data_IF_700074749686
#
_entry.id   IF_700074749686
#
_cell.length_a   1.000
_cell.length_b   1.000
_cell.length_c   1.000
_cell.angle_alpha   90.00
_cell.angle_beta   90.00
_cell.angle_gamma   90.00
#
_symmetry.space_group_name_H-M   'P 1'
#
loop_
_entity.id
_entity.type
_entity.pdbx_description
1 polymer ?
#
# COMPACT_ATOMS: atom_id res chain seq x y z
N UNK A 1 10.78 3.72 4.69
CA UNK A 1 10.76 2.30 4.51
C UNK A 1 10.20 0.92 4.96
N UNK A 2 9.23 1.34 6.16
CA UNK A 2 8.26 0.22 6.21
C UNK A 2 7.14 -0.01 5.45
N UNK A 3 6.60 0.70 4.24
CA UNK A 3 5.81 0.45 3.02
C UNK A 3 6.57 -0.04 1.95
N UNK A 4 8.25 0.00 2.33
CA UNK A 4 8.64 -0.78 1.11
C UNK A 4 8.73 -2.15 1.34
N UNK A 5 8.93 -2.71 2.98
CA UNK A 5 9.04 -3.77 3.68
C UNK A 5 7.75 -4.92 3.51
N UNK A 6 6.77 -4.12 3.85
CA UNK A 6 5.10 -4.42 3.64
C UNK A 6 5.56 -4.87 2.18
N UNK A 7 5.79 -4.11 1.10
CA UNK A 7 5.71 -4.18 -0.51
C UNK A 7 6.30 -5.77 -0.43
N UNK A 8 7.36 -5.79 0.01
CA UNK A 8 8.78 -7.25 -0.16
C UNK A 8 8.59 -7.79 0.21
N UNK A 9 7.89 -8.19 1.78
CA UNK A 9 7.38 -9.38 2.84
C UNK A 9 6.03 -9.51 2.39
N UNK A 10 5.69 -9.45 1.43
CA UNK A 10 4.36 -9.24 0.95
C UNK A 10 2.72 -10.57 1.86
N UNK A 11 1.81 -9.89 2.63
CA UNK A 11 0.72 -10.76 3.06
C UNK A 11 -0.26 -10.25 2.63
N UNK A 12 -1.16 -11.11 2.47
CA UNK A 12 -2.45 -10.40 2.21
C UNK A 12 -3.91 -10.63 3.34
N UNK A 13 -4.21 -9.75 3.71
CA UNK A 13 -5.58 -10.05 4.67
C UNK A 13 -6.63 -10.80 4.13
N UNK A 14 -6.94 -10.80 3.71
CA UNK A 14 -7.88 -11.62 2.35
C UNK A 14 -7.61 -13.07 2.75
N UNK A 15 -6.54 -13.87 2.82
CA UNK A 15 -5.69 -14.47 3.21
C UNK A 15 -5.97 -15.25 4.83
N UNK A 16 -5.05 -13.71 5.41
CA UNK A 16 -4.56 -14.43 6.56
C UNK A 16 -5.88 -14.43 7.39
N UNK A 17 -6.98 -13.10 7.24
CA UNK A 17 -8.01 -13.24 8.35
C UNK A 17 -7.69 -12.71 9.17
N UNK A 18 -7.16 -12.28 9.64
CA UNK A 18 -6.86 -11.72 11.35
C UNK A 18 -5.87 -10.35 11.55
N UNK A 19 -6.92 -9.43 11.41
CA UNK A 19 -6.17 -8.07 11.50
C UNK A 19 -4.95 -7.82 12.94
N UNK A 20 -5.32 -8.33 13.78
CA UNK A 20 -4.21 -8.50 14.98
C UNK A 20 -2.74 -9.15 14.23
N UNK A 21 -2.96 -10.14 13.60
CA UNK A 21 -1.99 -10.64 13.09
C UNK A 21 -0.92 -9.62 11.95
N UNK A 22 -1.90 -9.22 10.99
CA UNK A 22 -1.32 -7.97 10.54
C UNK A 22 -1.22 -6.80 10.92
N UNK A 23 -1.56 -6.28 11.81
CA UNK A 23 -1.30 -5.42 12.67
C UNK A 23 0.31 -5.32 13.65
N UNK A 24 0.19 -7.09 13.90
CA UNK A 24 1.95 -7.01 14.48
C UNK A 24 3.07 -7.05 13.23
N UNK A 25 2.56 -7.37 12.15
CA UNK A 25 3.22 -7.72 11.21
C UNK A 25 3.91 -5.89 10.80
N UNK A 26 2.83 -5.26 10.16
CA UNK A 26 3.20 -4.02 10.22
C UNK A 26 3.98 -2.94 11.01
N UNK A 27 3.49 -3.32 12.50
CA UNK A 27 4.60 -2.49 13.60
C UNK A 27 6.00 -3.16 13.71
N UNK A 28 6.12 -4.28 13.22
CA UNK A 28 7.56 -5.09 12.76
C UNK A 28 8.28 -4.24 11.91
N UNK A 29 7.61 -4.27 10.71
CA UNK A 29 8.05 -3.58 9.67
C UNK A 29 8.11 -1.87 10.07
N UNK A 30 8.12 -0.88 10.67
CA UNK A 30 8.14 -0.41 11.66
C UNK A 30 9.53 -0.21 12.57
N UNK A 31 9.34 -0.80 13.11
CA UNK A 31 10.24 -1.02 14.26
C UNK A 31 11.47 -1.38 14.00
N UNK A 32 11.93 -2.43 12.62
CA UNK A 32 13.17 -3.04 11.84
C UNK A 32 13.09 -1.74 10.69
N UNK A 33 12.69 -0.94 10.22
CA UNK A 33 12.57 -0.38 8.97
C UNK A 33 13.66 -0.15 8.50
N UNK A 34 15.03 0.49 9.23
CA UNK A 34 16.12 0.97 9.19
C UNK A 34 17.34 0.15 9.86
N UNK A 35 16.46 -0.83 10.53
CA UNK A 35 17.39 -1.84 11.43
C UNK A 35 18.45 -2.70 10.07
N UNK A 36 18.91 -3.72 11.19
CA UNK A 36 19.31 -5.10 10.19
C UNK A 36 18.44 -5.95 9.59
N UNK A 37 18.90 -6.28 8.62
CA UNK A 37 18.04 -7.55 7.45
C UNK A 37 18.12 -8.46 7.41
N UNK A 38 18.47 -9.07 8.07
CA UNK A 38 19.38 -10.04 9.01
C UNK A 38 18.11 -10.78 10.16
N UNK A 39 17.77 -9.58 10.84
CA UNK A 39 17.20 -9.53 12.08
C UNK A 39 15.83 -9.49 11.26
N UNK A 40 14.84 -8.95 10.54
CA UNK A 40 14.08 -8.17 9.65
C UNK A 40 13.72 -9.68 8.89
N UNK A 41 14.97 -10.03 8.46
CA UNK A 41 14.47 -11.85 7.64
C UNK A 41 13.97 -12.74 8.47
N UNK A 42 14.60 -13.14 9.66
CA UNK A 42 13.89 -14.27 10.64
C UNK A 42 12.66 -13.36 11.37
N UNK A 43 12.51 -12.12 11.81
CA UNK A 43 11.02 -12.06 12.21
C UNK A 43 10.21 -12.05 11.63
N UNK A 44 10.44 -11.98 9.72
CA UNK A 44 9.41 -12.08 9.10
C UNK A 44 9.28 -13.71 8.87
N UNK A 45 10.23 -13.78 8.93
CA UNK A 45 9.93 -15.74 8.51
C UNK A 45 9.09 -16.53 9.63
N UNK A 46 9.03 -15.89 11.51
CA UNK A 46 8.50 -16.53 12.18
C UNK A 46 7.39 -15.75 12.46
N UNK A 47 6.70 -14.58 11.57
CA UNK A 47 5.95 -14.11 11.80
C UNK A 47 4.50 -14.67 11.09
N UNK A 48 3.37 -14.85 12.40
CA UNK A 48 2.39 -15.45 11.90
C UNK A 48 1.64 -15.12 11.27
N UNK A 49 1.75 -13.74 10.64
CA UNK A 49 0.60 -13.78 9.13
C UNK A 49 1.62 -14.16 8.19
N UNK A 50 2.83 -14.60 8.27
CA UNK A 50 3.77 -14.51 6.93
C UNK A 50 3.18 -16.45 6.90
N UNK A 51 3.97 -17.18 7.89
CA UNK A 51 3.56 -18.62 8.29
C UNK A 51 2.21 -18.65 7.69
N UNK A 52 0.79 -18.19 8.20
CA UNK A 52 -0.18 -18.31 7.50
C UNK A 52 -0.28 -17.93 6.46
N UNK A 53 0.49 -16.98 5.39
CA UNK A 53 0.02 -16.71 4.12
C UNK A 53 1.14 -17.86 3.36
N UNK A 54 2.00 -18.37 3.56
CA UNK A 54 2.60 -19.76 2.99
C UNK A 54 2.35 -20.83 2.91
N UNK A 55 1.25 -21.07 4.09
CA UNK A 55 0.79 -22.40 4.19
C UNK A 55 1.91 -22.87 5.03
N UNK A 56 2.51 -22.42 5.70
CA UNK A 56 4.08 -22.90 6.41
C UNK A 56 3.24 -24.23 7.91
N UNK A 57 2.34 -23.84 8.37
CA UNK A 57 1.75 -24.24 9.50
C UNK A 57 1.57 -25.58 9.14
N UNK A 58 1.78 -26.25 7.55
CA UNK A 58 1.51 -27.99 7.40
C UNK A 58 2.70 -28.19 7.09
N UNK A 59 4.40 -27.72 6.97
CA UNK A 59 5.28 -27.84 6.69
C UNK A 59 6.04 -29.27 8.00
N UNK A 60 5.94 -30.34 7.68
CA UNK A 60 6.64 -31.31 8.62
C UNK A 60 7.03 -32.25 8.30
N UNK A 61 8.27 -32.98 9.33
CA UNK A 61 9.15 -34.07 8.89
C UNK A 61 8.27 -35.15 7.90
N UNK A 62 9.29 -35.36 6.91
CA UNK A 62 8.11 -36.49 5.73
C UNK A 62 7.70 -35.94 4.78
N UNK A 63 6.93 -34.93 4.79
CA UNK A 63 6.25 -34.00 3.83
C UNK A 63 6.47 -32.71 3.79
N UNK A 64 7.66 -32.34 3.41
CA UNK A 64 8.15 -30.93 3.62
C UNK A 64 7.61 -30.27 2.73
N UNK A 65 6.73 -29.15 2.76
CA UNK A 65 6.53 -27.78 1.85
C UNK A 65 7.21 -26.67 1.41
N UNK A 66 7.72 -26.90 0.22
CA UNK A 66 8.41 -26.41 -0.48
C UNK A 66 8.55 -24.85 -0.78
N UNK A 67 6.95 -24.30 -0.94
CA UNK A 67 6.29 -23.27 -0.93
C UNK A 67 7.01 -21.95 -0.21
N UNK A 68 6.86 -22.30 0.68
CA UNK A 68 7.43 -21.20 1.71
C UNK A 68 9.41 -21.24 1.57
N UNK A 69 9.90 -21.62 1.91
CA UNK A 69 11.19 -21.76 1.81
C UNK A 69 11.92 -21.22 0.34
N UNK A 70 11.09 -21.78 -1.25
CA UNK A 70 11.06 -21.24 -2.19
C UNK A 70 11.20 -19.83 -2.57
N UNK A 71 9.89 -19.22 -1.35
CA UNK A 71 9.80 -17.70 -1.21
C UNK A 71 10.35 -16.79 -0.60
N UNK A 72 11.00 -17.60 0.43
CA UNK A 72 12.27 -17.01 1.23
C UNK A 72 13.61 -17.02 0.51
N UNK A 73 13.81 -17.87 -0.47
CA UNK A 73 15.14 -17.60 -1.75
C UNK A 73 14.94 -16.99 -2.70
N UNK A 74 13.54 -17.24 -3.49
CA UNK A 74 13.22 -16.52 -4.41
C UNK A 74 12.75 -14.77 -4.31
N UNK A 75 12.12 -14.43 -3.27
CA UNK A 75 11.26 -13.14 -3.45
C UNK A 75 11.88 -12.61 -2.21
N UNK A 76 12.28 -12.95 -1.68
CA UNK A 76 12.76 -12.23 -0.36
C UNK A 76 14.01 -11.97 -0.19
N UNK A 77 15.20 -12.97 -0.30
CA UNK A 77 16.86 -12.97 -0.46
C UNK A 77 17.29 -12.88 -1.81
N UNK A 78 17.55 -14.38 -2.46
CA UNK A 78 18.50 -14.00 -3.01
C UNK A 78 17.96 -13.81 -4.85
N UNK A 79 16.61 -13.95 -4.68
CA UNK A 79 16.65 -13.57 -6.28
C UNK A 79 16.44 -15.22 -7.36
N UNK A 80 16.07 -15.07 -8.40
CA UNK A 80 15.51 -16.54 -9.35
C UNK A 80 16.64 -16.44 -9.81
N UNK A 81 16.88 -18.04 -9.82
CA UNK A 81 18.28 -18.62 -10.00
C UNK A 81 19.52 -18.55 -9.94
N UNK A 82 19.60 -18.17 -8.66
CA UNK A 82 20.42 -18.14 -7.84
C UNK A 82 20.93 -19.72 -6.97
N UNK A 83 19.76 -20.27 -6.86
CA UNK A 83 19.89 -21.92 -6.15
C UNK A 83 19.12 -22.85 -6.74
N UNK A 84 19.62 -24.04 -6.63
CA UNK A 84 18.88 -25.07 -6.82
C UNK A 84 17.91 -25.45 -6.44
N UNK A 85 17.39 -26.44 -6.99
CA UNK A 85 15.93 -27.63 -6.88
C UNK A 85 16.20 -27.83 -5.20
N UNK A 86 17.32 -28.53 -4.97
CA UNK A 86 17.62 -29.52 -4.10
C UNK A 86 17.83 -28.28 -3.08
N UNK A 87 18.64 -26.80 -2.77
CA UNK A 87 18.40 -26.04 -1.89
C UNK A 87 17.20 -25.81 -1.46
N UNK A 88 16.29 -25.47 -2.18
CA UNK A 88 14.86 -25.12 -1.79
C UNK A 88 14.31 -26.64 -0.80
N UNK A 89 14.34 -27.88 -1.75
CA UNK A 89 14.07 -29.18 -0.46
C UNK A 89 14.70 -29.00 0.59
N UNK A 90 16.18 -28.80 0.95
CA UNK A 90 17.03 -28.63 2.25
C UNK A 90 16.45 -27.80 2.45
N UNK A 91 16.47 -26.35 2.23
CA UNK A 91 15.77 -25.48 3.70
C UNK A 91 13.89 -25.56 3.68
N UNK A 92 13.00 -26.23 2.86
CA UNK A 92 11.70 -26.90 3.50
C UNK A 92 11.77 -27.68 4.67
N UNK A 93 12.88 -29.11 4.58
CA UNK A 93 13.13 -29.81 5.62
C UNK A 93 13.71 -28.97 6.77
N UNK A 94 14.47 -27.79 6.72
CA UNK A 94 14.78 -27.21 8.09
C UNK A 94 13.75 -25.98 8.55
N UNK A 95 12.82 -25.65 7.80
CA UNK A 95 11.18 -25.33 8.46
C UNK A 95 10.34 -25.81 8.83
N UNK A 96 10.65 -27.55 8.92
CA UNK A 96 9.54 -28.08 9.73
C UNK A 96 9.26 -28.10 10.49
N UNK A 97 8.50 -28.15 11.02
CA UNK A 97 7.70 -27.90 12.37
C UNK A 97 7.64 -26.27 13.12
N UNK A 98 8.00 -25.25 12.51
CA UNK A 98 7.69 -24.14 12.13
C UNK A 98 6.54 -23.68 11.91
N UNK A 99 5.62 -22.87 13.14
CA UNK A 99 4.66 -22.69 13.28
C UNK A 99 3.77 -21.68 14.41
N UNK A 100 2.34 -21.49 14.51
CA UNK A 100 2.09 -20.63 15.14
C UNK A 100 0.96 -21.08 15.93
N UNK A 101 0.55 -20.44 17.40
CA UNK A 101 -0.45 -20.17 18.43
C UNK A 101 -0.82 -18.98 18.62
N UNK A 102 -2.43 -19.08 17.80
CA UNK A 102 -2.95 -17.53 18.17
C UNK A 102 -1.82 -16.54 17.67
N UNK A 103 -1.07 -15.67 18.07
CA UNK A 103 -0.39 -14.52 17.66
C UNK A 103 1.34 -14.86 18.12
N UNK A 104 1.53 -15.94 18.57
CA UNK A 104 2.86 -15.99 18.59
C UNK A 104 3.39 -17.52 18.01
N UNK A 105 4.89 -16.82 17.97
CA UNK A 105 5.63 -18.02 17.19
C UNK A 105 5.96 -19.23 17.86
N UNK A 106 5.58 -20.55 17.18
CA UNK A 106 5.99 -21.90 18.19
C UNK A 106 6.72 -22.75 17.46
N UNK A 107 7.72 -23.71 17.61
CA UNK A 107 8.74 -24.66 16.95
C UNK A 107 7.86 -26.11 17.51
N UNK A 108 7.39 -27.15 17.03
CA UNK A 108 7.37 -28.04 17.06
C UNK A 108 7.83 -29.28 16.95
N UNK A 109 9.11 -29.46 17.52
CA UNK A 109 10.05 -30.06 17.79
C UNK A 109 9.89 -31.58 17.45
N UNK A 110 8.98 -32.15 17.63
CA UNK A 110 8.70 -33.47 17.40
C UNK A 110 8.20 -33.67 15.56
N UNK A 111 7.61 -32.56 15.02
CA UNK A 111 7.19 -32.15 13.35
C UNK A 111 8.61 -32.02 12.66
N UNK A 112 9.55 -31.92 13.53
CA UNK A 112 11.01 -31.25 12.87
C UNK A 112 11.42 -32.19 12.25
N UNK A 113 12.40 -32.12 11.01
CA UNK A 113 13.36 -32.48 10.94
C UNK A 113 14.87 -32.45 10.98
N UNK A 114 15.41 -33.47 12.00
CA UNK A 114 16.40 -33.18 12.75
C UNK A 114 17.77 -34.03 11.69
N UNK A 115 17.39 -34.48 10.43
CA UNK A 115 18.58 -35.16 9.93
C UNK A 115 19.35 -33.87 9.42
N UNK A 116 20.31 -34.27 8.77
CA UNK A 116 21.33 -33.62 8.13
C UNK A 116 21.21 -33.39 7.08
N UNK A 117 21.07 -31.92 6.21
CA UNK A 117 20.64 -30.76 5.55
C UNK A 117 22.03 -30.60 4.71
N UNK A 118 21.95 -30.68 3.48
CA UNK A 118 22.95 -30.12 2.00
C UNK A 118 22.14 -28.82 1.85
N UNK A 119 22.57 -27.57 2.33
CA UNK A 119 22.72 -26.53 1.81
C UNK A 119 23.16 -25.28 1.34
N UNK A 120 22.73 -24.88 -0.22
CA UNK A 120 24.09 -24.37 -0.48
C UNK A 120 25.51 -23.96 -0.46
N UNK A 121 26.00 -25.84 -0.67
CA UNK A 121 27.22 -26.17 -0.41
C UNK A 121 27.91 -26.21 0.99
N UNK A 122 26.79 -25.96 2.39
CA UNK A 122 27.04 -26.56 3.65
C UNK A 122 26.64 -27.68 4.04
N UNK A 123 26.68 -28.38 4.65
CA UNK A 123 25.83 -29.33 5.67
C UNK A 123 26.04 -30.18 6.69
N UNK A 124 24.81 -29.82 7.47
CA UNK A 124 24.64 -29.86 8.82
C UNK A 124 23.50 -29.74 9.18
N UNK A 125 22.66 -29.98 10.41
CA UNK A 125 21.64 -29.56 11.14
C UNK A 125 21.42 -28.56 11.28
N UNK A 126 21.01 -27.90 10.24
CA UNK A 126 20.27 -26.70 10.20
C UNK A 126 18.48 -26.82 10.66
N UNK A 127 18.17 -25.73 10.91
CA UNK A 127 17.20 -25.26 11.32
C UNK A 127 17.00 -24.00 10.07
N UNK A 128 15.82 -23.69 10.09
CA UNK A 128 15.18 -22.60 9.42
C UNK A 128 15.78 -20.88 9.57
N UNK A 129 16.25 -20.87 11.03
CA UNK A 129 17.68 -19.77 11.39
C UNK A 129 18.88 -19.65 10.52
N UNK A 130 19.09 -20.85 10.69
CA UNK A 130 20.35 -21.42 9.91
C UNK A 130 20.48 -21.13 8.47
N UNK A 131 19.21 -21.48 8.21
CA UNK A 131 18.79 -21.12 6.33
C UNK A 131 18.89 -20.08 6.03
N UNK A 132 18.66 -19.14 7.12
CA UNK A 132 18.38 -17.55 6.72
C UNK A 132 20.01 -17.04 6.82
N UNK A 133 20.89 -17.71 7.57
CA UNK A 133 21.82 -17.18 7.73
C UNK A 133 22.83 -17.71 6.52
N UNK A 134 23.00 -18.79 6.11
CA UNK A 134 23.31 -19.46 5.22
C UNK A 134 23.12 -18.38 3.86
N UNK A 135 21.64 -17.98 3.69
CA UNK A 135 21.48 -17.37 2.81
C UNK A 135 22.39 -16.07 2.69
N UNK A 136 22.20 -14.94 3.96
CA UNK A 136 23.04 -14.05 4.12
C UNK A 136 24.78 -14.22 3.97
N UNK A 137 24.80 -15.17 4.21
CA UNK A 137 26.65 -15.52 3.50
C UNK A 137 26.52 -15.32 1.95
N UNK A 138 25.53 -15.66 1.61
CA UNK A 138 25.80 -15.73 0.02
C UNK A 138 26.41 -14.10 -0.32
N UNK A 139 26.64 -13.20 -1.68
CA UNK A 139 27.05 -12.43 -1.96
C UNK A 139 25.89 -11.73 -2.64
N UNK A 140 24.98 -13.04 -3.72
CA UNK A 140 24.35 -12.68 -3.88
C UNK A 140 22.90 -11.71 -3.31
N UNK A 141 22.69 -12.15 -2.19
CA UNK A 141 21.56 -11.78 -0.92
C UNK A 141 21.83 -10.44 -0.96
N UNK A 142 23.16 -10.00 -1.05
CA UNK A 142 23.01 -8.39 -0.26
C UNK A 142 22.76 -7.46 -1.65
N UNK A 143 23.73 -8.06 -3.15
CA UNK A 143 23.28 -7.18 -4.27
C UNK A 143 21.78 -7.28 -4.28
N UNK A 144 20.60 -8.34 -4.24
CA UNK A 144 19.95 -8.59 -4.57
C UNK A 144 18.77 -7.50 -3.88
N UNK A 145 18.83 -7.12 -2.28
CA UNK A 145 18.28 -6.31 -1.47
C UNK A 145 18.95 -5.15 -1.54
N UNK A 146 20.34 -4.88 -1.79
CA UNK A 146 20.55 -3.27 -2.10
C UNK A 146 20.37 -2.74 -3.41
N UNK A 147 19.72 -3.81 -4.83
CA UNK A 147 19.46 -3.14 -6.06
C UNK A 147 17.99 -3.34 -5.64
N UNK A 148 17.49 -3.84 -5.21
CA UNK A 148 15.39 -3.40 -4.76
C UNK A 148 15.74 -2.16 -4.26
N UNK A 149 16.45 -2.00 -2.84
CA UNK A 149 16.44 -0.52 -2.10
C UNK A 149 16.61 0.60 -2.98
N UNK A 150 17.63 0.93 -3.86
CA UNK A 150 18.13 1.76 -4.78
C UNK A 150 17.05 1.52 -5.86
N UNK A 151 16.17 0.82 -6.74
CA UNK A 151 14.93 0.92 -7.38
C UNK A 151 13.90 1.70 -7.09
N UNK A 152 13.56 1.27 -5.57
CA UNK A 152 12.60 1.94 -5.18
C UNK A 152 12.95 3.40 -4.88
N UNK A 153 14.01 3.31 -4.42
CA UNK A 153 14.64 5.37 -3.58
C UNK A 153 15.17 5.89 -4.81
N UNK A 154 15.74 5.60 -5.99
CA UNK A 154 16.59 6.55 -6.41
C UNK A 154 15.91 6.30 -7.93
N UNK A 155 16.36 5.23 -8.76
CA UNK A 155 15.68 5.09 -10.45
C UNK A 155 15.22 3.22 -10.63
N UNK A 156 14.84 3.30 -11.61
CA UNK A 156 14.81 1.51 -11.95
C UNK A 156 15.86 0.91 -12.62
N UNK A 157 16.84 2.04 -13.55
CA UNK A 157 18.57 1.65 -14.24
C UNK A 157 19.19 1.49 -13.14
N UNK A 158 19.50 0.31 -12.83
CA UNK A 158 21.03 -0.25 -12.14
C UNK A 158 21.70 -0.55 -12.30
N UNK A 159 23.10 -0.23 -13.18
CA UNK A 159 24.01 -1.41 -13.67
C UNK A 159 24.58 -2.40 -12.81
N UNK A 160 25.01 -3.65 -13.46
CA UNK A 160 25.43 -5.14 -12.50
C UNK A 160 26.48 -4.49 -11.56
N UNK A 161 27.52 -3.63 -12.00
CA UNK A 161 28.81 -3.09 -11.07
C UNK A 161 28.31 -2.35 -9.93
N UNK A 162 27.32 -1.35 -10.13
CA UNK A 162 26.74 -0.41 -8.89
C UNK A 162 25.82 -1.15 -8.23
N UNK A 163 25.35 -2.59 -8.74
CA UNK A 163 24.52 -3.33 -7.56
C UNK A 163 26.04 -3.75 -6.87
N UNK A 164 26.70 -4.76 -7.38
CA UNK A 164 27.57 -5.04 -6.48
C UNK A 164 28.42 -4.60 -5.73
N UNK A 165 28.55 -3.13 -6.05
CA UNK A 165 29.40 -2.13 -5.35
C UNK A 165 28.24 -2.33 -3.74
N UNK A 166 26.69 -1.89 -4.01
CA UNK A 166 26.16 -1.24 -3.08
C UNK A 166 25.60 -3.03 -2.12
N UNK A 167 25.75 -4.21 -3.05
CA UNK A 167 25.71 -5.29 -2.42
C UNK A 167 27.15 -5.26 -1.03
N UNK A 168 28.21 -5.42 -1.50
CA UNK A 168 29.61 -5.36 -0.74
C UNK A 168 29.35 -4.07 0.75
N UNK A 169 28.71 -3.21 0.58
CA UNK A 169 28.23 -1.68 1.58
C UNK A 169 27.46 -2.65 2.27
N UNK A 170 26.30 -3.30 1.69
CA UNK A 170 24.98 -4.13 2.23
C UNK A 170 25.88 -4.89 3.87
N UNK A 171 26.86 -5.82 2.84
CA UNK A 171 27.53 -7.02 3.46
C UNK A 171 28.60 -7.08 4.27
N UNK A 172 29.56 -5.82 4.06
CA UNK A 172 30.55 -5.26 4.73
C UNK A 172 29.75 -4.62 6.23
N UNK A 173 28.93 -4.17 6.12
CA UNK A 173 27.81 -3.22 7.47
C UNK A 173 27.19 -4.32 7.67
N UNK A 174 27.49 -5.87 8.12
CA UNK A 174 26.63 -6.79 8.65
C UNK A 174 25.30 -6.97 8.32
N UNK A 175 24.86 -6.45 7.49
CA UNK A 175 23.41 -6.08 6.69
C UNK A 175 22.59 -4.69 7.29
N UNK A 176 23.26 -4.24 8.13
CA UNK A 176 22.62 -2.75 8.88
C UNK A 176 22.23 -1.45 7.36
N UNK A 177 21.43 -1.76 7.52
CA UNK A 177 20.45 -0.77 6.48
C UNK A 177 20.90 0.60 6.58
N UNK A 178 21.48 1.37 7.27
CA UNK A 178 21.84 2.77 7.61
C UNK A 178 22.87 3.40 6.65
N UNK A 179 24.03 2.38 6.73
CA UNK A 179 25.36 2.87 5.93
C UNK A 179 24.59 2.32 4.50
N UNK A 180 24.06 1.57 3.93
CA UNK A 180 23.74 1.38 2.43
C UNK A 180 22.67 2.79 2.38
N UNK A 181 21.63 3.04 3.10
CA UNK A 181 20.68 4.19 2.86
C UNK A 181 21.55 5.50 3.21
N UNK A 182 22.25 5.75 3.83
CA UNK A 182 23.26 7.10 3.65
C UNK A 182 24.44 7.30 2.58
N UNK A 183 25.04 5.91 1.72
CA UNK A 183 25.74 5.89 1.18
C UNK A 183 24.55 6.41 -0.60
N UNK A 184 23.37 5.67 -0.76
CA UNK A 184 22.58 6.19 -1.70
C UNK A 184 22.13 7.57 -2.05
N UNK A 185 21.77 7.81 -0.40
CA UNK A 185 21.16 9.46 -0.38
C UNK A 185 22.02 10.87 -0.26
N UNK A 186 23.16 10.09 -0.53
CA UNK A 186 24.85 11.09 -0.55
C UNK A 186 24.97 11.30 -1.41
N UNK A 187 24.91 10.06 -2.15
CA UNK A 187 25.95 9.71 -3.47
C UNK A 187 25.51 11.13 -4.41
N UNK A 188 26.70 11.00 -5.41
CA UNK A 188 26.33 12.12 -6.40
C UNK A 188 25.30 11.44 -7.59
N UNK A 189 25.58 10.32 -7.58
CA UNK A 189 24.37 9.76 -8.70
C UNK A 189 22.73 10.06 -8.23
N UNK A 190 22.90 10.14 -6.93
CA UNK A 190 22.05 10.62 -6.20
C UNK A 190 20.76 11.97 -7.00
N UNK A 191 22.01 12.67 -6.83
CA UNK A 191 21.46 13.89 -7.44
C UNK A 191 21.69 14.09 -8.80
N UNK A 192 22.14 13.15 -9.60
CA UNK A 192 22.28 13.00 -11.58
C UNK A 192 21.39 13.47 -12.09
N UNK A 193 21.37 14.02 -12.95
CA UNK A 193 20.91 14.32 -14.31
C UNK A 193 19.61 13.19 -14.39
N UNK A 194 20.17 11.72 -14.39
CA UNK A 194 19.92 10.69 -14.70
C UNK A 194 18.82 10.21 -13.69
N UNK A 195 18.80 10.79 -12.51
CA UNK A 195 18.14 10.35 -11.06
C UNK A 195 16.97 11.69 -11.44
N UNK A 196 17.58 12.79 -11.39
CA UNK A 196 16.30 13.76 -11.18
C UNK A 196 15.13 13.62 -11.96
N UNK A 197 14.13 13.16 -11.20
CA UNK A 197 13.21 13.07 -12.03
C UNK A 197 12.52 11.83 -12.28
N UNK A 198 13.17 11.04 -12.32
CA UNK A 198 12.84 9.47 -12.54
C UNK A 198 12.17 8.69 -11.28
N UNK A 199 11.32 8.81 -10.37
CA UNK A 199 11.19 8.06 -9.61
C UNK A 199 9.47 8.82 -9.25
N UNK A 200 8.95 7.52 -9.90
CA UNK A 200 7.69 7.14 -10.34
C UNK A 200 6.89 6.84 -8.66
N UNK A 201 6.13 8.15 -7.81
CA UNK A 201 5.43 7.65 -6.72
C UNK A 201 4.62 6.66 -6.97
N UNK A 202 4.83 5.42 -6.11
CA UNK A 202 3.43 4.70 -6.01
C UNK A 202 1.87 5.36 -5.02
N UNK A 203 0.87 4.56 -5.55
CA UNK A 203 -0.22 5.26 -5.48
C UNK A 203 -0.53 5.56 -3.52
N UNK A 204 -0.04 5.27 -2.41
CA UNK A 204 0.03 5.66 -1.81
C UNK A 204 0.92 6.62 -1.19
N UNK A 205 2.26 6.70 -2.06
CA UNK A 205 3.34 7.78 -1.73
C UNK A 205 2.90 9.02 -2.65
N UNK A 206 2.17 8.76 -3.28
CA UNK A 206 1.41 9.79 -4.55
C UNK A 206 0.36 10.58 -3.18
N UNK A 207 -0.45 10.19 -2.83
CA UNK A 207 -1.27 10.91 -2.15
C UNK A 207 -1.09 10.96 -0.70
N UNK A 208 -0.14 10.76 0.20
CA UNK A 208 0.81 11.29 1.05
C UNK A 208 1.33 12.12 0.65
N UNK A 209 2.42 12.24 -0.05
CA UNK A 209 2.73 13.57 -0.69
C UNK A 209 2.16 14.44 -1.12
N UNK A 210 1.26 14.30 -1.91
CA UNK A 210 0.52 15.25 -2.09
C UNK A 210 -0.98 16.06 -0.96
N UNK A 211 -0.81 15.41 0.07
CA UNK A 211 -1.79 15.57 1.30
C UNK A 211 -0.45 16.83 2.20
N UNK A 212 0.64 16.24 2.40
CA UNK A 212 1.67 16.63 2.97
C UNK A 212 2.35 18.65 2.05
N UNK A 213 2.18 18.41 0.51
CA UNK A 213 2.08 19.70 -0.10
C UNK A 213 0.91 20.73 0.28
N UNK A 214 0.13 20.08 0.41
CA UNK A 214 -1.36 20.65 1.07
C UNK A 214 -1.64 21.29 2.03
N UNK A 215 -0.48 20.75 2.81
CA UNK A 215 -0.25 21.26 4.66
C UNK A 215 -1.73 20.61 4.83
N UNK A 216 -2.04 19.38 4.68
CA UNK A 216 -2.87 18.86 5.59
C UNK A 216 -2.72 18.21 6.79
N UNK A 217 -2.93 18.62 7.74
CA UNK A 217 -2.31 17.52 9.32
C UNK A 217 -2.85 15.79 9.27
N UNK A 218 -3.83 15.76 9.24
CA UNK A 218 -4.08 14.72 8.80
C UNK A 218 -4.59 14.08 7.66
N UNK A 219 -4.78 12.65 7.57
CA UNK A 219 -4.79 11.69 6.32
C UNK A 219 -6.44 11.80 5.85
N UNK A 220 -7.08 12.41 5.39
CA UNK A 220 -8.64 12.82 5.49
C UNK A 220 -9.15 11.08 5.39
N UNK A 221 -10.58 11.26 6.33
CA UNK A 221 -11.81 10.26 5.54
C UNK A 221 -12.49 10.45 4.46
N UNK A 222 -12.68 11.47 3.85
CA UNK A 222 -13.35 11.95 2.87
C UNK A 222 -12.66 12.67 1.98
N UNK A 223 -12.05 12.10 0.43
CA UNK A 223 -12.49 10.38 0.06
C UNK A 223 -11.94 9.75 1.03
N UNK A 224 -12.22 8.42 1.03
CA UNK A 224 -11.45 7.83 2.20
C UNK A 224 -10.29 6.82 1.08
N UNK A 225 -8.85 6.82 2.09
CA UNK A 225 -7.79 6.91 1.41
C UNK A 225 -7.64 5.55 0.97
N UNK A 226 -7.98 4.44 1.74
CA UNK A 226 -8.23 2.95 1.18
C UNK A 226 -8.66 3.43 -0.35
N UNK A 227 -9.66 3.34 -0.82
CA UNK A 227 -10.87 3.72 -1.88
C UNK A 227 -9.59 4.01 -2.84
N UNK A 228 -9.43 5.43 -2.50
CA UNK A 228 -8.31 6.30 -3.09
C UNK A 228 -6.68 5.10 -3.77
N UNK A 229 -6.32 4.68 -2.59
CA UNK A 229 -5.10 4.31 -3.27
C UNK A 229 -5.57 2.93 -3.94
N UNK A 230 -6.48 2.12 -3.83
CA UNK A 230 -7.30 0.97 -4.52
C UNK A 230 -7.59 1.14 -6.38
N UNK A 231 -7.93 2.70 -5.85
CA UNK A 231 -8.18 3.14 -7.61
C UNK A 231 -7.23 2.96 -7.79
N UNK A 232 -6.13 3.53 -7.75
CA UNK A 232 -4.99 3.96 -7.98
C UNK A 232 -3.88 2.91 -8.29
N UNK A 233 -4.59 1.31 -8.00
CA UNK A 233 -3.73 0.18 -8.15
C UNK A 233 -3.06 -0.47 -6.74
N UNK A 234 -3.24 0.43 -5.40
CA UNK A 234 -2.21 -0.25 -4.46
C UNK A 234 -3.34 0.07 -3.28
N UNK A 235 -3.68 -1.79 -2.75
CA UNK A 235 -4.58 -1.95 -1.92
C UNK A 235 -3.57 -2.15 -0.53
N UNK A 236 -3.39 -1.77 0.53
CA UNK A 236 -2.37 -1.70 1.58
C UNK A 236 -3.29 -3.00 2.34
N UNK A 237 -2.24 -3.64 2.89
CA UNK A 237 -2.62 -5.05 3.64
C UNK A 237 -3.46 -5.94 2.49
N UNK A 238 -2.80 -5.71 1.28
CA UNK A 238 -3.74 -6.98 -0.10
C UNK A 238 -2.57 -6.57 -1.14
N UNK A 239 -1.05 -6.72 -0.81
CA UNK A 239 -0.74 -7.01 -2.50
C UNK A 239 -1.45 -8.26 -3.48
N UNK A 240 -1.40 -8.09 -4.73
CA UNK A 240 -1.88 -8.74 -5.31
C UNK A 240 -1.16 -10.43 -5.63
N UNK A 241 0.01 -10.64 -5.20
CA UNK A 241 1.27 -11.53 -4.99
C UNK A 241 1.93 -11.95 -4.23
N UNK A 242 2.24 -12.79 -3.72
CA UNK A 242 3.84 -12.84 -2.81
C UNK A 242 5.29 -11.85 -3.40
N UNK A 243 4.84 -11.72 -4.11
CA UNK A 243 5.97 -10.59 -4.84
C UNK A 243 5.56 -8.96 -4.40
N UNK A 244 4.45 -8.72 -3.83
CA UNK A 244 4.30 -7.27 -3.68
C UNK A 244 3.31 -6.24 -4.59
N UNK A 245 3.76 -5.23 -4.77
CA UNK A 245 3.14 -4.44 -5.78
C UNK A 245 4.07 -4.15 -6.53
N UNK A 246 3.48 -4.07 -7.81
CA UNK A 246 4.35 -3.26 -9.18
C UNK A 246 4.78 -2.10 -8.61
N UNK A 247 5.94 -2.05 -9.18
CA UNK A 247 6.85 -0.67 -9.32
C UNK A 247 7.06 0.71 -10.32
N UNK A 248 7.33 1.76 -10.69
CA UNK A 248 7.99 2.40 -11.68
C UNK A 248 6.97 2.46 -12.58
N UNK A 249 6.76 1.93 -13.65
CA UNK A 249 6.08 2.66 -15.29
C UNK A 249 5.11 1.86 -14.82
N UNK A 250 4.82 1.07 -14.35
CA UNK A 250 3.53 0.22 -13.88
C UNK A 250 2.33 1.19 -13.46
N UNK A 251 2.56 2.00 -12.41
CA UNK A 251 1.54 2.97 -12.18
C UNK A 251 1.54 4.07 -13.16
N UNK A 252 1.55 3.74 -14.28
CA UNK A 252 1.60 4.83 -15.68
C UNK A 252 1.05 4.28 -16.28
N UNK A 253 -0.46 4.58 -16.50
CA UNK A 253 -1.42 3.53 -17.54
C UNK A 253 -2.30 4.78 -17.76
N UNK A 254 -3.02 5.50 -19.37
CA UNK A 254 -3.95 6.30 -19.72
C UNK A 254 -5.01 6.32 -18.68
N UNK A 255 -5.49 5.44 -18.21
CA UNK A 255 -6.57 5.41 -16.96
C UNK A 255 -6.27 5.45 -15.77
N UNK A 256 -5.23 5.02 -14.89
CA UNK A 256 -4.47 5.97 -13.88
C UNK A 256 -3.98 6.99 -13.90
N UNK A 257 -3.46 7.46 -14.79
CA UNK A 257 -3.40 8.85 -15.55
C UNK A 257 -4.38 9.95 -14.66
N UNK A 258 -5.53 9.44 -15.68
CA UNK A 258 -6.83 10.49 -15.31
C UNK A 258 -7.27 10.00 -13.86
N UNK A 259 -7.13 8.92 -13.29
CA UNK A 259 -7.56 8.55 -12.01
C UNK A 259 -6.68 9.41 -11.03
N UNK A 260 -5.72 9.73 -11.19
CA UNK A 260 -4.58 10.54 -10.35
C UNK A 260 -5.07 11.74 -10.37
N UNK A 261 -5.27 12.29 -11.38
CA UNK A 261 -5.82 13.72 -11.65
C UNK A 261 -7.15 13.94 -11.14
N UNK A 262 -8.54 13.02 -11.27
CA UNK A 262 -8.94 13.05 -10.18
C UNK A 262 -8.97 12.92 -8.88
N UNK A 263 -7.87 12.06 -8.38
CA UNK A 263 -7.37 11.84 -6.94
C UNK A 263 -7.21 13.46 -6.46
N UNK A 264 -6.45 14.57 -7.13
CA UNK A 264 -6.62 15.40 -6.67
C UNK A 264 -7.58 16.46 -6.71
N UNK A 265 -8.40 16.36 -7.60
CA UNK A 265 -9.89 17.08 -7.53
C UNK A 265 -10.81 16.64 -6.43
N UNK A 266 -10.82 15.51 -5.74
CA UNK A 266 -11.30 14.61 -4.98
C UNK A 266 -11.22 15.62 -3.66
N UNK A 267 -9.90 15.24 -3.39
CA UNK A 267 -9.26 16.27 -1.71
C UNK A 267 -9.36 17.26 -1.87
N UNK A 268 -9.13 18.53 -3.14
CA UNK A 268 -9.33 19.60 -2.98
C UNK A 268 -10.94 20.03 -2.99
N UNK A 269 -11.71 19.17 -3.44
CA UNK A 269 -13.10 19.86 -3.34
C UNK A 269 -13.81 18.17 -2.61
N UNK A 270 -13.30 17.82 -1.44
CA UNK A 270 -14.56 16.56 -0.76
C UNK A 270 -15.47 16.99 -0.69
N UNK A 271 -16.70 15.65 -1.19
CA UNK A 271 -17.98 15.70 -1.12
C UNK A 271 -18.65 15.19 0.29
N UNK A 272 -18.77 15.53 1.65
CA UNK A 272 -19.02 14.39 2.47
C UNK A 272 -20.32 14.54 2.70
N UNK A 273 -21.57 15.14 1.80
CA UNK A 273 -22.75 14.57 1.93
C UNK A 273 -22.73 13.51 0.70
N UNK A 274 -22.07 13.34 -0.46
CA UNK A 274 -22.12 12.38 -1.27
C UNK A 274 -21.48 11.08 -0.74
N UNK A 275 -20.11 11.19 0.16
CA UNK A 275 -19.97 9.92 1.18
C UNK A 275 -20.18 9.25 1.79
N UNK A 276 -19.90 8.13 1.83
CA UNK A 276 -20.71 6.35 2.40
C UNK A 276 -19.76 6.23 2.85
N UNK A 277 -19.23 6.05 3.93
CA UNK A 277 -18.24 5.15 4.50
C UNK A 277 -18.26 3.62 4.41
N UNK A 278 -17.02 2.95 4.05
CA UNK A 278 -16.63 1.66 3.59
C UNK A 278 -17.31 0.93 4.43
N UNK A 279 -16.71 1.12 5.88
CA UNK A 279 -16.97 -0.02 7.00
C UNK A 279 -18.36 0.26 7.79
N UNK A 280 -19.79 0.78 7.03
CA UNK A 280 -20.83 1.00 7.41
C UNK A 280 -21.94 0.77 6.17
N UNK A 281 -21.17 0.16 5.05
CA UNK A 281 -21.49 -0.36 4.08
C UNK A 281 -21.64 -2.26 3.94
N UNK A 282 -23.34 -2.34 4.29
CA UNK A 282 -23.19 -3.92 4.17
C UNK A 282 -22.60 -4.05 3.27
N UNK A 283 -22.06 -5.57 3.01
CA UNK A 283 -21.54 -6.84 1.90
C UNK A 283 -22.89 -7.56 1.56
N UNK A 284 -23.21 -7.83 0.19
CA UNK A 284 -24.17 -8.98 0.32
C UNK A 284 -25.65 -8.74 0.12
N UNK A 285 -26.46 -7.30 0.10
CA UNK A 285 -27.74 -7.13 0.42
C UNK A 285 -27.85 -7.28 1.60
N UNK A 286 -27.43 -7.22 2.71
CA UNK A 286 -28.30 -7.30 4.05
C UNK A 286 -28.16 -6.01 4.65
N UNK A 287 -28.09 -4.86 3.94
CA UNK A 287 -28.37 -3.44 3.61
C UNK A 287 -29.48 -2.99 3.18
N UNK A 288 -30.01 -3.99 2.21
CA UNK A 288 -31.25 -3.21 1.95
C UNK A 288 -32.60 -4.05 2.41
N UNK A 289 -32.32 -5.56 3.31
CA UNK A 289 -32.59 -5.82 4.40
C UNK A 289 -32.91 -4.87 5.48
N UNK A 290 -31.80 -4.25 6.29
CA UNK A 290 -31.98 -3.49 7.05
C UNK A 290 -32.89 -1.94 6.31
N UNK A 291 -32.94 -1.78 5.26
CA UNK A 291 -33.52 -0.19 4.53
C UNK A 291 -35.04 -0.68 4.93
N UNK A 292 -35.74 -1.58 4.21
CA UNK A 292 -36.27 -2.18 3.91
C UNK A 292 -37.17 -2.45 5.39
N UNK A 293 -36.54 -3.16 6.26
CA UNK A 293 -37.34 -2.98 8.13
C UNK A 293 -37.76 -1.43 8.41
N UNK A 294 -36.34 -0.45 8.13
CA UNK A 294 -36.51 0.87 9.05
C UNK A 294 -37.91 1.78 7.85
N UNK A 295 -38.32 1.38 6.55
CA UNK A 295 -39.01 2.10 5.71
C UNK A 295 -40.45 1.33 5.83
N UNK A 296 -40.67 0.47 7.26
CA UNK A 296 -41.36 -0.06 7.79
C UNK A 296 -41.94 -1.50 6.39
N UNK A 297 -41.31 -2.22 5.79
CA UNK A 297 -41.65 -3.66 5.25
C UNK A 297 -42.02 -4.16 6.42
N UNK A 298 -42.40 -5.31 6.25
CA UNK A 298 -42.36 -6.32 6.91
C UNK A 298 -41.51 -8.18 6.63
N UNK A 299 -41.27 -8.69 7.63
CA UNK A 299 -40.03 -9.64 7.12
C UNK A 299 -40.15 -10.31 5.85
N UNK A 300 -40.83 -10.96 5.23
CA UNK A 300 -41.11 -11.48 4.60
C UNK A 300 -40.42 -10.92 3.40
N UNK A 301 -41.14 -9.49 3.36
CA UNK A 301 -41.05 -8.41 2.00
C UNK A 301 -39.55 -7.90 2.59
N UNK A 302 -38.70 -7.58 3.38
CA UNK A 302 -37.63 -7.23 3.73
C UNK A 302 -36.63 -8.03 3.05
N UNK A 303 -36.99 -9.42 3.45
CA UNK A 303 -36.01 -10.48 2.80
C UNK A 303 -35.83 -11.09 1.43
N UNK A 304 -36.81 -10.26 0.75
CA UNK A 304 -37.47 -10.55 -0.69
C UNK A 304 -35.99 -10.64 -1.68
N UNK A 305 -35.56 -11.71 -2.36
CA UNK A 305 -34.26 -11.67 -3.34
C UNK A 305 -34.85 -10.12 -4.63
N UNK A 306 -35.83 -10.25 -4.57
CA UNK A 306 -35.88 -9.23 -5.63
C UNK A 306 -37.05 -7.84 -5.34
N UNK A 307 -36.79 -7.10 -6.31
CA UNK A 307 -37.70 -5.42 -5.68
C UNK A 307 -39.19 -6.10 -5.27
N UNK A 308 -40.00 -6.15 -4.21
CA UNK A 308 -41.10 -6.41 -4.11
C UNK A 308 -42.40 -5.90 -5.24
N UNK A 309 -41.93 -5.10 -6.06
CA UNK A 309 -42.37 -4.14 -6.68
C UNK A 309 -42.27 -4.57 -8.62
N UNK A 310 -41.29 -5.58 -8.30
CA UNK A 310 -41.16 -5.90 -9.93
C UNK A 310 -41.69 -7.45 -9.82
N UNK A 311 -41.95 -8.25 -8.55
CA UNK A 311 -42.30 -9.89 -8.35
C UNK A 311 -42.76 -10.23 -9.51
N UNK A 312 -42.94 -11.19 -10.33
CA UNK A 312 -44.23 -12.43 -11.12
C UNK A 312 -44.31 -13.31 -9.88
N UNK A 313 -45.95 -13.57 -9.85
CA UNK A 313 -46.39 -14.72 -9.04
C UNK A 313 -45.41 -15.71 -8.81
N UNK A 314 -44.18 -16.15 -9.86
CA UNK A 314 -43.65 -17.66 -9.92
C UNK A 314 -42.49 -16.82 -9.25
N UNK A 315 -42.08 -15.90 -8.37
CA UNK A 315 -40.80 -15.31 -7.52
C UNK A 315 -42.22 -15.21 -6.35
N UNK A 316 -43.03 -15.43 -6.32
CA UNK A 316 -43.78 -15.42 -5.33
C UNK A 316 -44.21 -16.87 -4.15
N UNK A 317 -44.42 -17.45 -5.07
CA UNK A 317 -44.49 -18.54 -5.23
C UNK A 317 -42.97 -19.71 -4.55
N UNK A 318 -42.01 -19.03 -5.26
CA UNK A 318 -40.58 -19.46 -4.74
C UNK A 318 -40.25 -18.94 -3.47
N UNK A 319 -40.48 -17.97 -2.50
CA UNK A 319 -40.66 -17.10 -1.99
C UNK A 319 -40.70 -18.05 -0.22
N UNK A 320 -41.83 -18.26 -0.57
CA UNK A 320 -43.01 -19.35 0.62
C UNK A 320 -42.08 -20.14 0.83
N UNK A 321 -41.25 -21.12 -0.31
CA UNK A 321 -40.48 -21.94 0.13
C UNK A 321 -38.61 -21.55 0.88
N UNK A 322 -38.84 -20.64 0.25
CA UNK A 322 -36.92 -20.42 1.44
C UNK A 322 -37.77 -19.87 2.61
N UNK A 323 -38.95 -19.43 3.12
CA UNK A 323 -38.65 -18.75 3.99
C UNK A 323 -38.08 -19.54 5.52
N UNK A 324 -38.29 -21.15 5.09
CA UNK A 324 -38.46 -22.47 6.55
C UNK A 324 -37.15 -22.34 6.97
N UNK A 325 -35.67 -21.89 6.21
CA UNK A 325 -34.37 -21.49 6.41
C UNK A 325 -33.65 -20.34 5.96
N UNK A 326 -34.43 -18.97 6.15
CA UNK A 326 -34.04 -17.74 5.90
C UNK A 326 -32.71 -17.46 6.66
N UNK A 327 -31.91 -17.00 6.88
CA UNK A 327 -30.59 -16.56 7.80
C UNK A 327 -30.68 -14.95 7.60
N UNK A 328 -31.22 -13.88 6.87
CA UNK A 328 -31.24 -13.13 6.18
C UNK A 328 -31.20 -11.68 7.24
N UNK A 329 -32.57 -12.41 8.10
CA UNK A 329 -32.81 -11.50 9.42
C UNK A 329 -31.47 -11.25 10.45
N UNK A 330 -31.28 -13.02 10.43
CA UNK A 330 -30.67 -13.14 11.73
C UNK A 330 -28.91 -12.63 11.44
N UNK A 331 -28.67 -12.62 9.91
CA UNK A 331 -26.91 -11.68 9.20
C UNK A 331 -27.36 -10.31 9.61
N UNK A 332 -29.09 -9.70 8.83
CA UNK A 332 -29.07 -8.19 9.46
C UNK A 332 -28.67 -7.89 11.07
N UNK A 333 -29.38 -8.89 11.73
CA UNK A 333 -29.06 -8.37 13.29
C UNK A 333 -27.23 -8.64 13.52
N UNK A 334 -26.81 -9.78 13.31
CA UNK A 334 -25.64 -10.03 13.48
C UNK A 334 -24.19 -8.74 12.94
N UNK A 335 -24.77 -8.60 11.36
CA UNK A 335 -24.10 -7.32 10.96
C UNK A 335 -24.52 -5.83 12.10
N UNK A 336 -25.67 -5.61 12.34
CA UNK A 336 -25.71 -4.95 13.12
C UNK A 336 -25.12 -4.41 14.48
N UNK A 337 -24.96 -5.60 14.86
CA UNK A 337 -24.80 -5.94 16.22
C UNK A 337 -23.31 -5.78 16.01
N UNK A 338 -22.66 -5.99 15.20
CA UNK A 338 -21.18 -5.93 14.91
C UNK A 338 -20.81 -4.07 14.50
N UNK A 339 -21.59 -3.77 13.75
CA UNK A 339 -21.60 -1.92 13.63
C UNK A 339 -21.44 -1.23 14.54
N UNK A 340 -22.30 -1.80 15.83
CA UNK A 340 -22.44 -1.10 16.89
C UNK A 340 -21.14 -1.14 17.75
N UNK A 341 -20.75 -2.39 17.28
CA UNK A 341 -19.46 -2.61 18.33
C UNK A 341 -18.07 -1.26 17.52
N UNK A 342 -18.05 -1.30 16.43
CA UNK A 342 -17.30 -0.68 15.78
C UNK A 342 -16.71 0.85 16.23
N UNK A 343 -15.34 0.93 16.60
CA UNK A 343 -14.94 1.99 16.77
C UNK A 343 -15.15 3.10 15.57
N UNK A 344 -15.96 4.34 15.21
CA UNK A 344 -15.74 4.70 13.96
C UNK A 344 -14.68 5.52 13.83
N UNK A 345 -13.93 5.30 12.72
CA UNK A 345 -12.53 6.35 12.38
C UNK A 345 -13.21 7.32 12.08
N UNK A 346 -13.13 8.91 12.89
CA UNK A 346 -13.61 9.95 12.42
C UNK A 346 -13.25 10.21 10.88
N UNK A 347 -14.42 11.32 10.38
CA UNK A 347 -14.01 11.16 8.63
C UNK A 347 -13.97 12.04 8.43
N UNK A 348 -13.36 13.58 7.60
CA UNK A 348 -12.94 14.50 7.28
C UNK A 348 -12.57 14.95 6.10
N UNK A 349 -12.81 15.78 5.20
CA UNK A 349 -12.24 16.72 4.17
C UNK A 349 -10.59 17.16 4.67
N UNK A 350 -9.43 17.05 3.91
CA UNK A 350 -8.64 17.73 3.74
C UNK A 350 -8.53 18.78 4.57
N UNK A 351 -8.38 19.47 5.70
CA UNK A 351 -8.26 20.79 5.83
C UNK A 351 -6.87 21.71 4.94
N UNK A 352 -7.12 22.53 4.07
CA UNK A 352 -6.13 23.17 3.45
C UNK A 352 -6.57 24.62 3.15
N UNK A 353 -5.86 25.84 3.12
CA UNK A 353 -6.29 27.14 3.06
C UNK A 353 -5.36 27.80 2.27
N UNK A 354 -5.51 27.44 0.52
CA UNK A 354 -4.58 27.86 -0.26
C UNK A 354 -4.15 29.34 -0.30
N UNK A 355 -5.42 30.17 -0.12
CA UNK A 355 -5.81 31.41 0.26
C UNK A 355 -4.38 31.90 1.18
N UNK A 356 -4.55 31.37 2.53
CA UNK A 356 -3.59 31.35 3.35
C UNK A 356 -2.17 30.85 3.15
N UNK A 357 -1.72 29.78 2.49
CA UNK A 357 -0.68 29.15 1.64
C UNK A 357 -0.38 30.38 0.74
N UNK A 358 -0.89 30.94 0.11
CA UNK A 358 -0.75 32.40 -0.88
C UNK A 358 -0.11 33.31 -0.18
N UNK A 359 -0.85 33.65 0.64
CA UNK A 359 -0.67 35.11 1.40
C UNK A 359 0.49 35.40 2.52
N UNK A 360 0.67 33.92 2.97
CA UNK A 360 1.89 33.61 3.63
C UNK A 360 3.46 34.01 2.71
N UNK A 361 3.26 33.34 1.58
CA UNK A 361 4.32 33.61 0.70
C UNK A 361 4.42 34.94 -0.30
N UNK A 362 3.39 35.96 1.00
CA UNK A 362 3.73 37.84 -0.21
C UNK A 362 3.40 37.63 -1.47
N UNK A 363 2.66 36.74 -2.06
CA UNK A 363 2.01 36.77 -3.19
C UNK A 363 1.12 37.89 -3.52
N UNK A 364 0.99 39.24 -3.97
CA UNK A 364 0.32 40.23 -4.28
C UNK A 364 -0.71 40.02 -5.74
N UNK A 365 0.05 39.15 -6.66
CA UNK A 365 -0.80 38.95 -7.94
C UNK A 365 -1.04 37.53 -8.15
N UNK A 366 -2.03 37.18 -9.30
CA UNK A 366 -2.50 35.92 -9.39
C UNK A 366 -0.72 35.03 -10.30
N UNK A 367 0.22 35.73 -10.70
CA UNK A 367 1.52 35.17 -11.38
C UNK A 367 2.04 34.97 -10.47
N UNK A 368 2.00 35.57 -9.20
CA UNK A 368 3.14 35.64 -8.23
C UNK A 368 2.85 34.58 -6.99
N UNK A 369 1.31 33.95 -7.10
CA UNK A 369 0.45 32.61 -6.69
C UNK A 369 0.80 31.72 -7.35
N UNK A 370 0.37 31.87 -8.71
CA UNK A 370 0.82 30.51 -9.35
C UNK A 370 1.97 30.48 -9.24
N UNK A 371 3.14 31.04 -9.47
CA UNK A 371 4.71 30.63 -9.47
C UNK A 371 5.07 30.16 -8.14
N UNK A 372 4.24 30.73 -6.90
CA UNK A 372 4.34 29.95 -5.71
C UNK A 372 4.10 28.85 -5.34
N UNK A 373 2.55 28.15 -6.28
CA UNK A 373 1.62 26.62 -5.96
C UNK A 373 2.74 25.99 -7.18
N UNK A 374 3.30 26.35 -7.92
CA UNK A 374 4.57 25.19 -9.12
C UNK A 374 5.65 24.95 -8.58
N UNK A 375 6.01 26.22 -7.90
CA UNK A 375 7.39 26.04 -6.98
C UNK A 375 7.01 25.15 -5.98
N UNK A 376 6.16 25.33 -4.60
CA UNK A 376 5.66 24.22 -3.85
C UNK A 376 4.79 22.79 -4.26
N UNK A 377 4.57 22.76 -5.49
CA UNK A 377 3.88 21.62 -5.94
C UNK A 377 4.86 20.58 -6.67
N UNK A 378 5.66 21.29 -7.66
CA UNK A 378 6.43 20.84 -8.81
C UNK A 378 7.91 20.51 -8.51
N UNK A 379 8.51 19.74 -9.03
CA UNK A 379 10.39 19.64 -9.09
C UNK A 379 10.69 19.79 -10.40
N UNK A 380 10.18 19.42 -11.11
CA UNK A 380 10.46 19.66 -12.43
C UNK A 380 9.41 20.99 -13.18
N UNK A 381 10.23 22.06 -13.62
CA UNK A 381 9.59 23.23 -14.33
C UNK A 381 8.32 22.86 -15.22
N UNK A 382 7.14 23.79 -15.30
CA UNK A 382 6.39 23.54 -16.29
C UNK A 382 6.76 24.20 -17.77
N UNK A 383 6.07 24.05 -18.90
CA UNK A 383 6.60 24.76 -20.09
C UNK A 383 6.40 26.22 -19.81
N UNK A 384 6.53 27.11 -20.37
CA UNK A 384 5.93 28.72 -20.14
C UNK A 384 4.58 28.94 -20.74
N UNK A 385 4.66 28.05 -21.84
CA UNK A 385 3.00 27.78 -22.04
C UNK A 385 1.72 27.60 -21.46
N UNK A 386 1.81 26.44 -20.68
CA UNK A 386 1.44 25.86 -19.64
C UNK A 386 1.38 26.93 -17.99
N UNK A 387 2.16 27.51 -17.99
CA UNK A 387 2.38 28.28 -17.09
C UNK A 387 1.58 29.86 -17.51
N UNK A 388 2.09 30.38 -18.44
CA UNK A 388 0.97 31.66 -18.82
C UNK A 388 -0.54 30.90 -19.07
N UNK A 389 -1.08 30.06 -19.59
CA UNK A 389 -2.28 29.33 -19.29
C UNK A 389 -2.75 29.47 -17.88
N UNK A 390 -2.19 28.73 -17.06
CA UNK A 390 -2.77 28.57 -15.35
C UNK A 390 -2.31 29.98 -14.58
N UNK A 391 -2.22 31.00 -15.46
CA UNK A 391 -2.29 32.64 -14.80
C UNK A 391 -3.57 33.18 -15.34
N UNK A 392 -3.72 32.60 -16.59
CA UNK A 392 -4.75 33.56 -17.81
C UNK A 392 -5.77 32.67 -16.89
N UNK A 393 -5.76 31.58 -16.40
CA UNK A 393 -6.67 30.94 -16.11
C UNK A 393 -7.20 31.49 -14.39
N UNK A 394 -6.34 31.55 -13.57
CA UNK A 394 -6.55 32.63 -12.37
C UNK A 394 -7.54 33.90 -12.79
N UNK A 395 -6.81 34.20 -13.52
CA UNK A 395 -7.30 35.72 -14.11
C UNK A 395 -8.46 35.77 -14.14
N UNK A 396 -9.02 35.00 -15.04
CA UNK A 396 -10.69 35.01 -15.61
C UNK A 396 -11.21 34.82 -14.06
N UNK A 397 -10.72 33.49 -13.64
CA UNK A 397 -11.75 33.08 -12.39
C UNK A 397 -11.78 34.24 -11.52
N UNK A 398 -10.49 34.92 -10.94
CA UNK A 398 -10.67 36.01 -10.30
C UNK A 398 -11.64 37.52 -10.51
N UNK A 399 -11.87 37.43 -12.04
CA UNK A 399 -11.76 38.55 -12.52
C UNK A 399 -10.91 40.07 -12.10
N UNK A 400 -9.71 39.63 -11.42
CA UNK A 400 -8.52 40.54 -11.05
C UNK A 400 -7.23 39.58 -11.08
N UNK A 401 -6.20 40.38 -11.45
CA UNK A 401 -4.92 40.36 -11.10
C UNK A 401 -4.14 40.46 -9.71
N UNK A 402 -5.30 41.07 -8.86
CA UNK A 402 -4.60 40.98 -7.34
C UNK A 402 -5.40 40.66 -6.51
N UNK A 403 -4.91 39.59 -5.63
CA UNK A 403 -4.50 38.96 -4.57
C UNK A 403 -5.51 39.88 -3.66
N UNK A 404 -5.01 40.98 -3.17
CA UNK A 404 -5.86 41.72 -2.54
C UNK A 404 -7.00 41.84 -2.33
N UNK A 405 -7.33 42.10 -3.79
CA UNK A 405 -8.67 42.62 -3.90
C UNK A 405 -9.71 41.11 -4.04
N UNK A 406 -9.48 40.27 -4.34
CA UNK A 406 -9.88 38.83 -4.09
C UNK A 406 -9.78 38.03 -2.80
N UNK A 407 -9.06 38.12 -1.86
CA UNK A 407 -9.05 37.77 -0.45
C UNK A 407 -10.25 37.10 0.25
N UNK A 408 -11.29 37.64 -0.25
CA UNK A 408 -12.56 36.89 0.52
C UNK A 408 -12.88 35.93 -0.43
N UNK A 409 -12.17 35.75 -1.65
CA UNK A 409 -13.25 34.55 -2.74
C UNK A 409 -11.85 34.01 -3.23
N UNK A 410 -10.99 33.87 -3.11
CA UNK A 410 -9.80 33.30 -4.22
C UNK A 410 -9.31 31.78 -3.95
N UNK A 411 -10.45 31.51 -2.65
CA UNK A 411 -9.90 29.88 -2.49
C UNK A 411 -10.47 28.70 -3.09
N UNK A 412 -11.71 28.75 -3.92
CA UNK A 412 -11.89 28.12 -4.87
C UNK A 412 -11.67 28.17 -6.03
N UNK A 413 -11.23 29.50 -6.97
CA UNK A 413 -10.25 29.57 -7.85
C UNK A 413 -8.70 29.00 -7.58
N UNK A 414 -8.00 29.21 -6.66
CA UNK A 414 -6.51 28.45 -6.05
C UNK A 414 -6.73 27.11 -5.90
N UNK A 415 -8.02 26.50 -5.53
CA UNK A 415 -8.01 25.40 -5.48
C UNK A 415 -8.08 24.40 -7.32
N UNK A 416 -8.89 25.11 -7.96
CA UNK A 416 -8.75 24.87 -9.27
C UNK A 416 -7.09 24.77 -10.24
N UNK A 417 -7.02 25.92 -9.88
CA UNK A 417 -5.73 26.15 -10.62
C UNK A 417 -4.56 24.98 -10.06
N UNK A 418 -4.89 25.15 -8.71
CA UNK A 418 -3.88 24.02 -7.79
C UNK A 418 -4.08 22.10 -8.29
N UNK A 419 -5.31 21.99 -8.82
CA UNK A 419 -5.86 21.11 -9.41
C UNK A 419 -5.01 21.00 -10.93
N UNK A 420 -5.34 21.69 -11.65
CA UNK A 420 -4.99 21.82 -12.75
C UNK A 420 -2.93 21.67 -12.88
N UNK A 421 -2.44 22.47 -11.94
CA UNK A 421 -1.07 21.90 -11.58
C UNK A 421 -0.88 20.80 -11.19
N UNK A 422 -1.67 20.05 -10.40
CA UNK A 422 -1.85 18.38 -9.96
C UNK A 422 -1.99 17.67 -10.94
N UNK A 423 -2.58 18.18 -11.71
CA UNK A 423 -3.00 16.87 -13.34
C UNK A 423 -1.82 17.25 -14.57
N UNK A 424 -0.89 18.13 -14.41
CA UNK A 424 0.21 17.90 -15.00
C UNK A 424 1.18 16.64 -14.96
N UNK A 425 1.59 16.41 -16.33
CA UNK A 425 2.48 15.33 -16.66
C UNK A 425 3.45 15.51 -15.28
N UNK A 426 4.17 16.64 -15.30
CA UNK A 426 5.41 17.11 -14.39
C UNK A 426 5.07 16.54 -12.57
N UNK A 427 3.68 16.71 -12.27
CA UNK A 427 3.19 16.13 -11.22
C UNK A 427 2.44 15.09 -10.69
N UNK A 428 2.54 14.24 -11.73
CA UNK A 428 1.60 13.13 -11.78
C UNK A 428 2.87 12.04 -12.29
N UNK A 429 3.79 12.44 -13.06
CA UNK A 429 5.18 11.42 -12.96
C UNK A 429 6.17 11.50 -12.27
N UNK A 430 6.45 12.74 -11.55
CA UNK A 430 7.33 13.03 -10.76
C UNK A 430 7.57 12.57 -8.93
#
# INVERSE_FOLDING_TARGET
MALFWHGHFATAQNKVRDYRKMLLQVEMFQRHATGNFGDLAVAVAQDPAMLYYLDAGVNVKGAANENFAREVMELFTMGVGHYSEQDVREAARAFTGWNFENLDFVVHTVLHDDDPKTFLGQTGNFDGVDVLKIILEQPVTAEYIAGKLYRFFVREELSPTLQAELGAILRDNDYELRPLLETMFRSRDFYSEATYGQHIKGPVEHVITMMKHLGAEDVPGVPDFNRTTISLGQHLLNPPSVAGWAQGRSWITPALLQERGNVAFDYLFPNPIAFQDPNFLSRGGIGIVGTRLREGHDFATAIALNDPGTMSAFDLSARDRDELFNTRISNYRGWERAMRKLIPTPRGGARTDLTQIVLEAEATTTTEAVDYLLGRFLRIPVSADTRTKLIAFLDEELSTTSLNRAQTYMEDALRMVTHLIMSTPEYQIN
#
